data_IF_217309281808
#
_entry.id   IF_217309281808
#
_cell.length_a   1.000
_cell.length_b   1.000
_cell.length_c   1.000
_cell.angle_alpha   90.00
_cell.angle_beta   90.00
_cell.angle_gamma   90.00
#
_symmetry.space_group_name_H-M   'P 1'
#
loop_
_entity.id
_entity.type
_entity.pdbx_description
1 polymer ?
#
# COMPACT_ATOMS: atom_id res chain seq x y z
N UNK A 1 4.22 34.69 -51.50
CA UNK A 1 3.65 33.29 -50.53
C UNK A 1 4.79 32.82 -49.83
N UNK A 2 5.04 33.13 -48.79
CA UNK A 2 6.09 32.68 -47.71
C UNK A 2 6.26 32.69 -46.59
N UNK A 3 5.20 33.76 -45.66
CA UNK A 3 5.09 33.86 -44.37
C UNK A 3 4.22 33.45 -43.70
N UNK A 4 2.94 32.44 -44.20
CA UNK A 4 2.34 31.94 -43.65
C UNK A 4 2.25 30.78 -42.83
N UNK A 5 3.32 29.59 -43.43
CA UNK A 5 3.52 28.59 -42.94
C UNK A 5 4.38 28.10 -41.68
N UNK A 6 4.95 29.52 -40.94
CA UNK A 6 5.59 28.87 -39.78
C UNK A 6 5.03 29.06 -38.27
N UNK A 7 3.41 29.73 -38.91
CA UNK A 7 3.43 29.57 -37.32
C UNK A 7 2.31 28.59 -36.29
N UNK A 8 2.46 27.65 -37.33
CA UNK A 8 1.40 25.95 -36.70
C UNK A 8 2.27 25.31 -36.11
N UNK A 9 3.59 25.28 -35.13
CA UNK A 9 4.28 23.88 -35.25
C UNK A 9 4.68 24.19 -33.67
N UNK A 10 3.83 24.86 -33.34
CA UNK A 10 4.42 25.60 -31.27
C UNK A 10 3.54 24.88 -30.26
N UNK A 11 2.21 23.35 -30.72
CA UNK A 11 1.57 23.59 -29.84
C UNK A 11 1.44 22.33 -30.07
N UNK A 12 2.01 21.40 -29.01
CA UNK A 12 1.38 20.41 -28.13
C UNK A 12 2.62 20.10 -27.12
N UNK A 13 2.96 20.52 -25.63
CA UNK A 13 3.55 20.39 -24.86
C UNK A 13 3.30 20.36 -23.44
N UNK A 14 2.26 21.14 -23.60
CA UNK A 14 1.86 22.35 -22.59
C UNK A 14 0.54 20.52 -22.06
N UNK A 15 0.31 19.66 -22.34
CA UNK A 15 -0.57 18.60 -21.81
C UNK A 15 0.34 17.66 -21.06
N UNK A 16 1.37 17.27 -20.87
CA UNK A 16 2.39 16.32 -20.36
C UNK A 16 1.97 16.48 -18.92
N UNK A 17 1.50 17.66 -18.24
CA UNK A 17 1.42 17.44 -16.43
C UNK A 17 0.21 16.84 -15.99
N UNK A 18 -0.82 16.49 -16.87
CA UNK A 18 -1.99 15.74 -16.80
C UNK A 18 -1.59 14.13 -16.37
N UNK A 19 -0.74 13.80 -16.60
CA UNK A 19 -0.11 12.07 -15.89
C UNK A 19 0.76 12.14 -15.39
N UNK A 20 0.97 13.05 -14.56
CA UNK A 20 1.45 13.07 -13.33
C UNK A 20 0.98 13.35 -11.65
N UNK A 21 0.59 11.95 -11.42
CA UNK A 21 -0.04 11.38 -9.85
C UNK A 21 -0.12 10.58 -9.47
N UNK A 22 0.02 9.40 -9.91
CA UNK A 22 0.08 8.26 -9.11
C UNK A 22 0.75 7.72 -7.89
N UNK A 23 0.12 7.29 -7.05
CA UNK A 23 0.34 6.74 -5.75
C UNK A 23 0.12 5.19 -5.78
N UNK A 24 1.10 4.41 -5.87
CA UNK A 24 1.01 3.41 -5.98
C UNK A 24 1.59 2.55 -4.25
N UNK A 25 0.68 1.69 -4.09
CA UNK A 25 1.22 0.74 -2.75
C UNK A 25 1.29 -0.70 -3.25
N UNK A 26 2.94 -1.23 -2.97
CA UNK A 26 3.20 -2.49 -3.65
C UNK A 26 3.55 -3.17 -2.30
N UNK A 27 3.09 -4.62 -2.15
CA UNK A 27 3.30 -5.51 -0.85
C UNK A 27 4.64 -6.57 -1.98
N UNK A 28 5.51 -7.19 -1.26
CA UNK A 28 5.81 -8.29 -1.15
C UNK A 28 6.23 -9.16 0.36
N UNK A 29 6.67 -10.49 -0.25
CA UNK A 29 7.38 -11.31 0.83
C UNK A 29 8.30 -10.69 1.57
N UNK A 30 8.56 -10.36 2.73
CA UNK A 30 9.44 -10.57 3.63
C UNK A 30 10.92 -10.85 3.59
N UNK A 31 10.55 -12.37 2.93
CA UNK A 31 11.72 -13.18 2.99
C UNK A 31 12.53 -12.56 1.89
N UNK A 32 11.89 -11.68 0.64
CA UNK A 32 12.66 -11.53 -0.72
C UNK A 32 14.08 -10.40 -0.44
N UNK A 33 13.82 -9.86 1.54
CA UNK A 33 14.55 -8.23 1.59
C UNK A 33 14.68 -8.63 3.10
N UNK A 34 16.49 -9.26 3.07
CA UNK A 34 17.12 -8.90 4.23
C UNK A 34 17.30 -7.98 5.57
N UNK A 35 17.06 -7.00 4.68
CA UNK A 35 16.63 -5.73 5.99
C UNK A 35 15.25 -6.22 6.83
N UNK A 36 13.85 -6.30 5.97
CA UNK A 36 13.10 -6.63 6.49
C UNK A 36 12.86 -8.20 7.32
N UNK A 37 13.66 -9.34 6.86
CA UNK A 37 14.20 -10.05 7.70
C UNK A 37 14.76 -9.82 9.43
N UNK A 38 15.56 -8.81 9.14
CA UNK A 38 16.16 -8.85 10.72
C UNK A 38 15.38 -7.88 11.12
N UNK A 39 14.27 -6.91 10.83
CA UNK A 39 13.22 -6.67 11.44
C UNK A 39 12.17 -7.32 12.10
N UNK A 40 12.18 -8.93 11.32
CA UNK A 40 11.28 -9.78 11.76
C UNK A 40 10.03 -9.44 10.83
N UNK A 41 10.04 -8.29 9.73
CA UNK A 41 9.08 -8.31 8.96
C UNK A 41 8.23 -10.07 8.22
N UNK A 42 6.94 -9.83 7.90
CA UNK A 42 6.05 -10.34 7.58
C UNK A 42 5.73 -9.62 6.15
N UNK A 43 5.62 -8.70 6.14
CA UNK A 43 5.09 -7.87 5.29
C UNK A 43 6.01 -6.99 4.42
N UNK A 44 6.77 -7.05 3.27
CA UNK A 44 7.68 -5.92 2.87
C UNK A 44 6.54 -4.78 2.36
N UNK A 45 6.52 -3.47 2.42
CA UNK A 45 5.40 -2.62 1.72
C UNK A 45 6.30 -2.15 1.30
N UNK A 46 5.77 -1.32 -0.04
CA UNK A 46 7.23 0.17 -0.72
C UNK A 46 5.54 1.02 -1.54
N UNK A 47 6.15 2.09 -1.07
CA UNK A 47 5.03 3.07 -1.62
C UNK A 47 6.08 4.21 -2.83
N UNK A 48 5.15 3.59 -4.15
CA UNK A 48 5.90 4.41 -5.03
C UNK A 48 4.85 5.74 -5.82
N UNK A 49 5.72 6.84 -5.56
CA UNK A 49 4.69 8.26 -5.92
C UNK A 49 5.65 8.71 -6.74
N UNK A 50 5.27 10.08 -7.64
CA UNK A 50 6.06 10.46 -8.48
C UNK A 50 7.39 11.39 -7.80
N UNK A 51 6.81 11.82 -6.45
CA UNK A 51 7.32 12.63 -5.55
C UNK A 51 7.43 12.29 -4.55
N UNK A 52 8.77 12.13 -3.51
CA UNK A 52 8.49 12.24 -2.10
C UNK A 52 8.60 11.03 -1.66
N UNK A 53 8.32 9.50 -2.28
CA UNK A 53 8.03 8.67 -1.58
C UNK A 53 8.33 8.01 -0.68
N UNK A 54 9.29 8.42 0.13
CA UNK A 54 9.78 8.76 1.84
C UNK A 54 8.50 9.34 2.86
N UNK A 55 7.90 10.14 2.13
CA UNK A 55 7.02 11.51 3.09
C UNK A 55 5.88 10.17 3.19
N UNK A 56 5.63 8.86 2.49
CA UNK A 56 4.18 8.31 2.81
C UNK A 56 4.30 8.00 4.14
N UNK A 57 3.06 8.01 4.73
CA UNK A 57 2.44 8.07 5.98
C UNK A 57 1.72 6.61 5.98
N UNK A 58 2.02 6.08 6.92
CA UNK A 58 1.75 5.05 6.90
C UNK A 58 0.36 4.10 8.44
N UNK A 59 -0.81 3.65 8.03
CA UNK A 59 -1.31 3.50 8.75
C UNK A 59 -0.82 1.32 8.75
N UNK A 60 -1.05 0.37 10.14
CA UNK A 60 -1.23 -0.60 9.71
C UNK A 60 -1.90 -1.03 10.94
N UNK A 61 -2.96 -2.09 10.92
CA UNK A 61 -3.66 -2.77 11.63
C UNK A 61 -3.30 -4.08 10.94
N UNK A 62 -3.97 -5.09 11.82
CA UNK A 62 -4.47 -6.13 11.51
C UNK A 62 -5.71 -6.47 12.65
N UNK A 63 -6.65 -6.92 11.38
CA UNK A 63 -7.88 -7.48 11.90
C UNK A 63 -8.57 -8.68 11.62
N UNK A 64 -8.97 -9.87 12.82
CA UNK A 64 -9.59 -10.95 12.29
C UNK A 64 -10.45 -11.31 13.82
N UNK A 65 -10.80 -12.49 13.10
CA UNK A 65 -12.10 -13.35 13.90
C UNK A 65 -11.68 -14.54 15.11
N UNK A 66 -11.16 -14.03 16.48
CA UNK A 66 -10.89 -15.11 17.20
C UNK A 66 -12.02 -15.57 17.83
N UNK A 67 -12.22 -16.95 18.23
CA UNK A 67 -13.62 -17.57 18.87
C UNK A 67 -15.02 -16.32 18.28
N UNK A 68 -15.00 -16.01 17.09
CA UNK A 68 -16.17 -15.38 16.95
C UNK A 68 -16.17 -13.87 16.99
N UNK A 69 -15.31 -13.28 17.60
CA UNK A 69 -14.99 -11.76 18.13
C UNK A 69 -14.32 -11.32 17.46
N UNK A 70 -14.40 -10.13 16.79
CA UNK A 70 -13.75 -9.08 15.91
C UNK A 70 -12.20 -8.77 16.79
N UNK A 71 -11.02 -8.71 16.93
CA UNK A 71 -10.32 -8.33 17.14
C UNK A 71 -9.19 -7.40 16.40
N UNK A 72 -8.89 -6.09 16.74
CA UNK A 72 -7.94 -5.10 15.91
C UNK A 72 -6.33 -5.38 16.94
N UNK A 73 -5.50 -5.44 16.44
CA UNK A 73 -4.40 -5.53 17.00
C UNK A 73 -3.19 -4.15 16.43
N UNK A 74 -2.62 -3.15 16.72
CA UNK A 74 -1.62 -2.47 15.73
C UNK A 74 -0.42 -3.68 15.55
N UNK A 75 -0.13 -3.13 14.56
CA UNK A 75 1.20 -3.47 13.13
C UNK A 75 2.33 -2.80 14.15
N UNK A 76 3.59 -3.41 14.18
CA UNK A 76 4.59 -2.60 13.89
C UNK A 76 5.01 -2.33 12.40
N UNK A 77 5.42 -1.18 12.44
CA UNK A 77 6.19 -0.70 11.02
C UNK A 77 7.03 -0.06 10.83
N UNK A 78 8.36 -0.52 10.38
CA UNK A 78 10.13 -0.37 10.56
C UNK A 78 10.13 0.45 8.74
N UNK A 79 10.75 1.54 8.94
CA UNK A 79 11.22 1.80 7.87
C UNK A 79 12.62 1.14 7.52
N UNK A 80 12.80 0.94 6.46
CA UNK A 80 13.64 0.73 5.26
C UNK A 80 14.94 1.85 5.18
N UNK A 81 15.93 0.77 4.83
CA UNK A 81 17.35 2.02 4.30
C UNK A 81 16.57 2.54 2.75
N UNK A 82 15.94 1.48 2.28
CA UNK A 82 15.39 2.21 0.66
C UNK A 82 14.11 3.15 1.01
N UNK A 83 14.15 4.48 0.43
CA UNK A 83 13.10 5.20 0.19
C UNK A 83 11.81 4.64 0.07
N UNK A 84 10.98 5.08 0.66
CA UNK A 84 9.06 4.69 0.61
C UNK A 84 8.91 2.75 0.30
N UNK A 85 10.11 2.23 1.39
CA UNK A 85 9.64 0.72 1.73
C UNK A 85 9.87 0.19 3.38
N UNK A 86 9.01 0.08 3.52
CA UNK A 86 8.86 -0.54 4.98
C UNK A 86 8.44 -1.98 4.93
N UNK A 87 8.87 -2.47 6.48
CA UNK A 87 8.61 -3.84 7.14
C UNK A 87 7.93 -3.73 7.95
N UNK A 88 6.62 -4.86 8.13
CA UNK A 88 5.82 -4.79 8.93
C UNK A 88 5.78 -6.10 9.52
N UNK A 89 6.09 -6.26 10.81
CA UNK A 89 5.84 -6.72 11.81
C UNK A 89 4.91 -7.66 12.14
N UNK A 90 4.65 -9.02 12.55
CA UNK A 90 3.42 -9.70 13.00
C UNK A 90 2.59 -9.68 14.00
N UNK A 91 1.53 -9.17 14.02
CA UNK A 91 1.36 -9.04 15.65
C UNK A 91 0.25 -10.23 16.04
N UNK A 92 -0.39 -11.06 14.93
CA UNK A 92 -1.51 -11.77 15.12
C UNK A 92 -1.16 -12.88 15.70
N UNK A 93 -1.83 -13.59 16.24
CA UNK A 93 -1.37 -15.47 16.99
C UNK A 93 -1.81 -16.27 15.81
N UNK A 94 -1.42 -17.44 15.45
CA UNK A 94 -1.55 -18.63 14.41
C UNK A 94 -2.95 -18.52 14.90
N UNK A 95 -3.76 -18.71 15.45
CA UNK A 95 -5.63 -19.33 15.42
C UNK A 95 -6.56 -17.54 14.92
N UNK A 96 -7.52 -18.20 13.88
CA UNK A 96 -7.87 -17.04 13.28
C UNK A 96 -7.46 -17.06 12.17
N UNK A 97 -8.92 -16.30 11.47
CA UNK A 97 -8.40 -15.69 10.23
C UNK A 97 -8.12 -14.52 10.10
N UNK A 98 -7.44 -13.82 9.68
CA UNK A 98 -6.71 -12.36 9.82
C UNK A 98 -6.53 -11.85 8.19
N UNK A 99 -6.70 -10.67 8.73
CA UNK A 99 -6.25 -9.50 7.37
C UNK A 99 -5.71 -8.35 7.83
N UNK A 100 -4.88 -7.93 6.94
CA UNK A 100 -3.93 -6.90 7.63
C UNK A 100 -4.79 -5.68 6.20
N UNK A 101 -5.49 -4.60 6.69
CA UNK A 101 -5.43 -3.33 5.86
C UNK A 101 -3.72 -2.45 5.92
N UNK A 102 -3.94 -2.38 4.86
CA UNK A 102 -2.54 -0.95 4.40
C UNK A 102 -3.21 -0.17 3.86
N UNK A 103 -2.69 1.18 4.85
CA UNK A 103 -3.46 2.38 3.89
C UNK A 103 -2.48 3.28 4.22
N UNK A 104 -1.97 3.79 2.67
CA UNK A 104 -0.82 4.67 2.84
C UNK A 104 -1.41 5.71 2.29
N UNK A 105 -0.74 7.16 2.88
CA UNK A 105 -1.49 8.17 2.31
C UNK A 105 -0.02 9.30 2.19
N UNK A 106 -0.20 9.83 1.20
CA UNK A 106 1.11 11.23 1.10
C UNK A 106 0.48 12.42 1.64
N UNK A 107 1.78 13.34 2.35
CA UNK A 107 0.99 14.50 2.59
C UNK A 107 0.74 15.73 1.39
N UNK A 108 1.90 15.72 0.51
CA UNK A 108 1.96 16.52 -0.89
C UNK A 108 0.74 15.94 -2.17
N UNK A 109 -0.34 14.95 -1.45
CA UNK A 109 -1.35 13.89 -2.34
C UNK A 109 -2.53 14.03 -1.45
N UNK A 110 -2.75 15.20 -1.36
CA UNK A 110 -3.87 15.22 0.12
C UNK A 110 -4.88 14.04 -0.05
N UNK A 111 -5.57 14.21 -1.46
CA UNK A 111 -6.73 13.36 -1.67
C UNK A 111 -6.27 12.11 -2.27
N UNK A 112 -5.59 11.27 -2.50
CA UNK A 112 -4.83 10.18 -2.68
C UNK A 112 -4.55 9.19 -2.03
N UNK A 113 -4.89 8.18 -1.59
CA UNK A 113 -4.79 7.55 -0.67
C UNK A 113 -4.63 5.75 -1.32
N UNK A 114 -3.56 4.97 -1.31
CA UNK A 114 -3.62 3.74 -1.87
C UNK A 114 -3.82 2.84 -0.82
N UNK A 115 -4.43 1.61 -0.76
CA UNK A 115 -5.18 0.87 0.24
C UNK A 115 -4.98 -0.46 -0.05
N UNK A 116 -5.00 -1.33 0.62
CA UNK A 116 -5.15 -2.94 0.48
C UNK A 116 -4.96 -3.70 0.94
N UNK A 117 -6.04 -4.78 0.97
CA UNK A 117 -6.16 -5.84 2.27
C UNK A 117 -5.57 -6.90 1.50
N UNK A 118 -4.58 -7.58 2.62
CA UNK A 118 -4.11 -8.85 2.38
C UNK A 118 -4.40 -9.96 3.91
N UNK A 119 -4.87 -10.96 3.35
CA UNK A 119 -5.14 -12.31 4.37
C UNK A 119 -3.81 -12.53 4.49
N UNK A 120 -3.35 -12.77 5.97
CA UNK A 120 -2.78 -13.35 6.33
C UNK A 120 -2.55 -14.75 7.49
N UNK A 121 -2.04 -15.63 7.57
CA UNK A 121 -1.75 -17.29 8.44
C UNK A 121 -0.24 -17.52 8.74
N UNK A 122 0.10 -17.30 9.95
CA UNK A 122 1.26 -17.67 10.61
C UNK A 122 1.64 -16.56 9.72
N UNK A 123 3.53 -17.15 9.66
CA UNK A 123 4.47 -15.97 9.05
C UNK A 123 4.53 -15.60 7.83
N UNK A 124 3.21 -15.57 7.03
CA UNK A 124 2.64 -15.54 5.79
C UNK A 124 1.52 -14.92 5.37
N UNK A 125 1.79 -14.38 4.07
CA UNK A 125 0.44 -13.45 3.47
C UNK A 125 0.21 -14.16 1.98
N UNK A 126 -1.38 -14.21 1.79
CA UNK A 126 -1.93 -15.01 0.57
C UNK A 126 -2.09 -14.05 0.12
N UNK A 127 -1.40 -14.27 -1.51
CA UNK A 127 -1.33 -13.49 -2.65
C UNK A 127 -3.18 -13.88 -3.27
N UNK A 128 -3.83 -14.72 -3.31
CA UNK A 128 -4.53 -14.90 -3.87
C UNK A 128 -5.89 -13.82 -3.05
N UNK A 129 -5.61 -13.42 -1.82
CA UNK A 129 -6.76 -12.90 -0.78
C UNK A 129 -5.86 -11.32 -0.47
N UNK A 130 -5.80 -10.83 -1.17
CA UNK A 130 -4.96 -9.34 -1.86
C UNK A 130 -6.40 -8.64 -2.27
N UNK A 131 -6.87 -7.61 -1.96
CA UNK A 131 -7.92 -7.01 -2.94
C UNK A 131 -7.34 -5.40 -2.80
N UNK A 132 -7.24 -4.73 -3.77
CA UNK A 132 -7.41 -3.14 -3.84
C UNK A 132 -8.11 -2.23 -3.66
N UNK A 133 -7.70 -1.01 -3.19
CA UNK A 133 -8.39 -0.53 -2.60
C UNK A 133 -7.90 0.81 -3.33
N UNK A 134 -8.68 1.85 -4.55
CA UNK A 134 -8.21 2.85 -4.88
C UNK A 134 -8.60 4.18 -4.64
N UNK A 135 -8.14 5.37 -4.02
CA UNK A 135 -8.50 6.97 -3.77
C UNK A 135 -9.88 6.62 -2.16
N UNK A 136 -9.76 5.20 -1.31
CA UNK A 136 -10.49 5.09 -0.32
C UNK A 136 -10.41 4.09 0.71
N UNK A 137 -10.14 4.56 1.68
CA UNK A 137 -9.71 3.10 2.44
C UNK A 137 -10.70 1.89 2.80
N UNK A 138 -10.12 0.45 3.27
CA UNK A 138 -11.37 -0.54 2.83
C UNK A 138 -12.24 -0.23 4.18
N UNK A 139 -13.81 -0.54 4.02
CA UNK A 139 -14.67 -0.66 5.03
C UNK A 139 -14.61 -1.72 5.53
N UNK A 140 -15.53 -1.79 7.35
CA UNK A 140 -15.40 -2.85 7.98
C UNK A 140 -16.41 -4.25 7.37
N UNK A 141 -16.99 -3.60 6.36
CA UNK A 141 -17.67 -4.86 5.42
C UNK A 141 -17.07 -5.68 4.47
N UNK A 142 -15.73 -4.87 3.87
CA UNK A 142 -14.78 -5.06 2.82
C UNK A 142 -13.94 -5.94 3.81
N UNK A 143 -13.20 -5.90 4.95
CA UNK A 143 -12.63 -6.69 6.01
C UNK A 143 -13.40 -7.94 6.02
N UNK A 144 -14.70 -8.19 6.78
CA UNK A 144 -15.68 -8.64 6.86
C UNK A 144 -15.57 -9.73 5.57
N UNK A 145 -16.02 -9.51 4.64
CA UNK A 145 -15.38 -10.01 3.54
C UNK A 145 -14.22 -11.18 3.05
N UNK A 146 -13.44 -10.68 3.02
CA UNK A 146 -11.86 -11.16 2.72
C UNK A 146 -11.37 -11.76 4.01
N UNK A 147 -12.10 -11.34 5.57
CA UNK A 147 -11.64 -12.24 6.41
C UNK A 147 -12.34 -13.50 6.53
N UNK A 148 -14.08 -13.88 6.29
CA UNK A 148 -14.77 -14.96 5.76
C UNK A 148 -14.33 -15.91 5.36
N UNK A 149 -13.71 -15.54 3.73
CA UNK A 149 -12.89 -16.55 2.71
C UNK A 149 -11.74 -17.53 3.62
#
# INVERSE_FOLDING_TARGET
MRSILQTLALVPLALAPLFGGGMILEIGNAKANPAALAKQGVILARLTACQSPAKGVWAATVEGLVAGKRQTLPLKVDNLAEPGVWSISRAWPNEGKWVVPLVASHPEYGDHTSSLVVGVTGDSFDWARVQRFNGKPPSADDLAGISAK
#
